data_IF_438884356974
#
_entry.id   IF_438884356974
#
_cell.length_a   1.000
_cell.length_b   1.000
_cell.length_c   1.000
_cell.angle_alpha   90.00
_cell.angle_beta   90.00
_cell.angle_gamma   90.00
#
_symmetry.space_group_name_H-M   'P 1'
#
loop_
_entity.id
_entity.type
_entity.pdbx_description
1 polymer ?
#
# COMPACT_ATOMS: atom_id res chain seq x y z
N UNK A 1 -18.48 -22.22 -12.32
CA UNK A 1 -17.47 -21.67 -10.82
C UNK A 1 -18.96 -21.27 -9.91
N UNK A 2 -19.08 -21.40 -8.78
CA UNK A 2 -19.85 -21.31 -7.95
C UNK A 2 -19.81 -19.22 -7.92
N UNK A 3 -21.19 -18.68 -7.53
CA UNK A 3 -21.12 -17.52 -7.15
C UNK A 3 -20.48 -17.02 -5.89
N UNK A 4 -20.66 -18.08 -5.40
CA UNK A 4 -19.18 -17.66 -4.02
C UNK A 4 -18.14 -17.27 -4.35
N UNK A 5 -17.33 -17.62 -4.73
CA UNK A 5 -16.05 -17.30 -5.57
C UNK A 5 -15.68 -16.09 -6.46
N UNK A 6 -16.97 -15.88 -7.10
CA UNK A 6 -17.19 -14.54 -7.84
C UNK A 6 -17.35 -13.52 -6.93
N UNK A 7 -17.79 -13.58 -6.11
CA UNK A 7 -18.08 -12.33 -5.14
C UNK A 7 -16.91 -12.05 -4.35
N UNK A 8 -16.31 -12.86 -3.39
CA UNK A 8 -14.90 -13.36 -2.90
C UNK A 8 -13.88 -12.68 -3.79
N UNK A 9 -13.78 -12.72 -5.00
CA UNK A 9 -13.13 -11.94 -6.40
C UNK A 9 -13.05 -10.43 -6.10
N UNK A 10 -14.33 -10.18 -6.59
CA UNK A 10 -14.82 -8.36 -6.39
C UNK A 10 -14.72 -8.13 -4.81
N UNK A 11 -14.69 -8.65 -4.31
CA UNK A 11 -14.82 -7.65 -2.89
C UNK A 11 -12.47 -7.85 -2.83
N UNK A 12 -12.22 -8.68 -2.87
CA UNK A 12 -10.98 -8.71 -3.27
C UNK A 12 -10.04 -8.14 -3.79
N UNK A 13 -10.71 -7.61 -5.49
CA UNK A 13 -10.16 -6.14 -6.27
C UNK A 13 -10.54 -4.88 -5.33
N UNK A 14 -11.39 -5.09 -4.76
CA UNK A 14 -12.15 -3.14 -4.55
C UNK A 14 -11.00 -3.33 -3.18
N UNK A 15 -10.97 -4.47 -2.47
CA UNK A 15 -10.14 -3.94 -0.97
C UNK A 15 -8.54 -3.54 -1.34
N UNK A 16 -7.97 -4.27 -2.21
CA UNK A 16 -6.89 -4.02 -2.89
C UNK A 16 -6.55 -2.72 -3.62
N UNK A 17 -7.87 -2.06 -4.12
CA UNK A 17 -7.97 -1.05 -4.67
C UNK A 17 -7.80 0.08 -3.60
N UNK A 18 -8.77 -0.31 -2.19
CA UNK A 18 -8.20 1.16 -1.25
C UNK A 18 -7.57 0.66 -0.72
N UNK A 19 -6.80 -0.60 -0.17
CA UNK A 19 -5.41 -0.98 0.50
C UNK A 19 -4.05 0.68 -0.64
N UNK A 20 -4.28 0.86 -2.20
CA UNK A 20 -3.27 1.07 -2.82
C UNK A 20 -3.76 2.50 -3.11
N UNK A 21 -5.06 3.07 -2.96
CA UNK A 21 -5.40 4.24 -2.92
C UNK A 21 -4.30 5.25 -2.11
N UNK A 22 -3.99 6.67 -2.47
CA UNK A 22 -3.37 7.85 -2.14
C UNK A 22 -3.98 8.01 -0.70
N UNK A 23 -3.32 8.28 0.14
CA UNK A 23 -4.01 8.63 1.23
C UNK A 23 -4.27 9.72 1.50
N UNK A 24 -5.36 10.09 2.46
CA UNK A 24 -5.89 11.46 2.98
C UNK A 24 -4.97 12.81 2.76
N UNK A 25 -4.79 13.77 1.97
CA UNK A 25 -3.76 15.30 2.31
C UNK A 25 -4.10 15.34 3.73
N UNK A 26 -5.47 15.43 4.65
CA UNK A 26 -5.42 15.47 6.08
C UNK A 26 -4.58 15.16 6.71
N UNK A 27 -4.39 13.56 6.43
CA UNK A 27 -3.15 13.04 7.51
C UNK A 27 -2.14 12.97 6.99
N UNK A 28 -1.46 14.21 6.28
CA UNK A 28 0.16 14.20 5.55
C UNK A 28 0.46 15.63 6.38
N UNK A 29 1.84 15.34 7.51
CA UNK A 29 2.44 16.36 7.67
C UNK A 29 3.50 16.53 7.20
N UNK A 30 4.65 17.46 7.39
CA UNK A 30 6.22 17.36 7.34
C UNK A 30 6.52 17.17 8.51
N UNK A 31 7.85 16.29 8.22
CA UNK A 31 8.39 15.99 9.62
C UNK A 31 9.05 17.15 10.06
N UNK A 32 9.70 17.40 11.18
CA UNK A 32 10.08 18.67 11.75
C UNK A 32 11.24 19.18 11.02
N UNK A 33 11.78 18.55 10.22
CA UNK A 33 13.10 19.36 9.55
C UNK A 33 12.34 19.60 8.21
N UNK A 34 11.49 19.90 8.07
CA UNK A 34 10.87 19.76 6.88
C UNK A 34 11.22 19.42 5.24
N UNK A 35 11.86 17.84 5.83
CA UNK A 35 12.41 17.64 4.32
C UNK A 35 11.50 16.32 3.33
N UNK A 36 10.92 15.29 4.68
CA UNK A 36 10.01 14.65 4.37
C UNK A 36 8.66 14.89 4.64
N UNK A 37 7.85 13.85 4.30
CA UNK A 37 5.95 14.14 5.00
C UNK A 37 5.92 12.86 5.22
N UNK A 38 5.34 12.85 6.41
CA UNK A 38 4.38 11.64 7.37
C UNK A 38 3.14 11.81 7.64
N UNK A 39 2.68 10.13 7.51
CA UNK A 39 1.57 10.63 8.23
C UNK A 39 1.48 10.62 9.40
N UNK A 40 0.41 11.04 10.08
CA UNK A 40 0.02 11.48 11.65
C UNK A 40 -0.51 10.41 12.00
N UNK A 41 0.06 10.16 13.10
CA UNK A 41 -0.18 8.66 13.58
C UNK A 41 -1.81 8.62 13.98
N UNK A 42 -2.49 9.14 14.22
CA UNK A 42 -4.50 8.97 14.56
C UNK A 42 -4.58 8.59 13.27
N UNK A 43 -4.39 8.94 12.25
CA UNK A 43 -4.66 8.71 10.59
C UNK A 43 -4.69 7.14 10.29
N UNK A 44 -3.37 6.65 10.40
CA UNK A 44 -2.72 5.30 10.41
C UNK A 44 -3.38 4.30 11.51
N UNK A 45 -3.82 4.44 12.62
CA UNK A 45 -4.58 4.07 12.99
C UNK A 45 -6.32 3.74 12.81
N UNK A 46 -6.64 5.22 12.69
CA UNK A 46 -7.84 5.07 12.10
C UNK A 46 -8.21 4.07 10.79
N UNK A 47 -7.00 4.51 10.09
CA UNK A 47 -7.10 3.97 8.56
C UNK A 47 -7.01 1.92 8.63
N UNK A 48 -6.20 1.69 10.16
CA UNK A 48 -6.09 0.69 10.20
C UNK A 48 -7.56 0.31 10.67
N UNK A 49 -8.58 0.85 11.76
CA UNK A 49 -9.80 0.59 12.40
C UNK A 49 -10.68 0.39 11.02
N UNK A 50 -10.61 1.05 10.14
CA UNK A 50 -11.74 1.12 8.80
C UNK A 50 -11.50 0.42 8.35
N UNK A 51 -10.27 0.26 7.68
CA UNK A 51 -10.04 -1.04 6.85
C UNK A 51 -9.95 -2.58 7.00
N UNK A 52 -9.58 -2.67 8.41
CA UNK A 52 -9.30 -4.19 8.86
C UNK A 52 -10.61 -4.10 10.05
N UNK A 53 -11.35 -3.15 10.23
CA UNK A 53 -12.51 -3.21 11.03
C UNK A 53 -12.35 -3.99 12.70
N UNK A 54 -11.19 -2.65 13.04
CA UNK A 54 -10.84 -2.80 14.16
C UNK A 54 -9.94 -4.57 14.64
N UNK A 55 -10.22 -5.24 13.56
CA UNK A 55 -9.08 -6.58 14.01
C UNK A 55 -7.89 -6.81 13.57
N UNK A 56 -7.20 -5.71 14.28
CA UNK A 56 -5.74 -5.52 13.85
C UNK A 56 -5.26 -5.48 15.77
N UNK A 57 -3.75 -5.74 15.89
CA UNK A 57 -3.20 -5.82 17.04
C UNK A 57 -1.67 -5.34 16.56
N UNK A 58 -0.90 -5.17 17.83
CA UNK A 58 0.72 -5.57 17.71
C UNK A 58 1.22 -6.19 18.55
N UNK A 59 2.10 -7.00 18.24
CA UNK A 59 2.87 -7.69 19.15
C UNK A 59 4.54 -7.65 18.93
N UNK A 60 5.24 -8.09 19.96
CA UNK A 60 6.79 -8.61 19.98
C UNK A 60 7.47 -7.31 20.07
N UNK A 61 6.81 -6.48 20.55
CA UNK A 61 7.76 -4.94 20.59
C UNK A 61 8.83 -5.21 21.56
N UNK A 62 10.00 -5.23 20.97
CA UNK A 62 11.07 -5.13 21.05
C UNK A 62 11.95 -4.27 21.09
N UNK A 63 12.72 -4.23 22.54
CA UNK A 63 13.79 -2.78 22.36
C UNK A 63 15.22 -2.66 22.73
N UNK A 64 15.94 -1.49 22.67
CA UNK A 64 17.33 -1.43 22.68
C UNK A 64 17.88 -0.29 22.85
N UNK A 65 19.30 0.30 24.04
CA UNK A 65 19.40 1.43 24.11
C UNK A 65 20.82 1.31 22.97
N UNK A 66 21.19 1.91 21.97
CA UNK A 66 22.21 1.94 21.26
C UNK A 66 22.93 3.55 21.50
N UNK A 67 24.24 3.82 22.16
CA UNK A 67 24.69 5.08 21.68
C UNK A 67 23.05 6.10 22.70
N UNK A 68 23.04 7.32 21.79
CA UNK A 68 22.01 7.95 22.23
C UNK A 68 20.70 7.69 21.80
N UNK A 69 20.31 6.65 21.12
CA UNK A 69 19.52 6.25 20.67
C UNK A 69 18.48 5.39 21.04
N UNK A 70 16.94 5.63 21.07
CA UNK A 70 16.51 4.27 21.26
C UNK A 70 15.75 3.30 20.34
N UNK A 71 15.89 2.32 20.05
CA UNK A 71 15.44 1.45 18.74
C UNK A 71 14.35 0.63 19.05
N UNK A 72 13.47 0.35 18.45
CA UNK A 72 12.45 -0.77 18.50
C UNK A 72 12.27 -1.26 16.81
N UNK A 73 11.94 -2.53 17.51
CA UNK A 73 10.39 -3.03 16.53
C UNK A 73 9.75 -4.05 17.10
N UNK A 74 8.53 -3.68 16.10
CA UNK A 74 7.11 -4.18 16.49
C UNK A 74 6.22 -5.42 15.29
N UNK A 75 5.54 -5.85 15.64
CA UNK A 75 5.00 -7.03 14.83
C UNK A 75 3.18 -6.25 14.85
N UNK A 76 2.78 -5.38 13.54
CA UNK A 76 1.70 -5.19 13.07
C UNK A 76 0.87 -7.08 12.49
N UNK A 77 -0.34 -6.96 13.14
CA UNK A 77 -0.86 -8.06 12.74
C UNK A 77 -2.40 -7.44 12.90
N UNK A 78 -2.87 -7.74 10.99
CA UNK A 78 -4.36 -7.77 10.83
C UNK A 78 -4.95 -9.12 10.06
N UNK A 79 -5.73 -8.94 10.18
CA UNK A 79 -6.69 -9.95 10.03
C UNK A 79 -7.31 -9.73 8.86
N UNK A 80 -7.13 -10.36 7.35
CA UNK A 80 -7.57 -9.80 6.26
C UNK A 80 -9.28 -9.73 6.48
N UNK A 81 -9.68 -8.85 5.86
CA UNK A 81 -11.26 -8.69 6.03
C UNK A 81 -12.28 -9.99 5.20
N UNK A 82 -11.80 -10.24 4.14
CA UNK A 82 -12.58 -11.03 3.34
C UNK A 82 -11.72 -12.89 3.18
N UNK A 83 -10.38 -12.98 3.59
CA UNK A 83 -10.16 -14.06 3.50
C UNK A 83 -9.63 -14.40 5.02
N UNK A 84 -10.11 -13.80 6.22
CA UNK A 84 -9.68 -14.33 7.53
C UNK A 84 -8.38 -14.73 8.20
N UNK A 85 -7.69 -14.51 7.08
CA UNK A 85 -6.12 -15.01 7.49
C UNK A 85 -5.78 -13.52 7.85
N UNK A 86 -4.68 -13.98 8.71
CA UNK A 86 -3.72 -13.17 9.58
C UNK A 86 -2.55 -12.80 8.86
N UNK A 87 -2.77 -11.66 8.68
CA UNK A 87 -1.03 -10.69 7.80
C UNK A 87 -0.39 -10.20 8.89
N UNK A 88 0.99 -10.74 8.74
CA UNK A 88 2.28 -10.10 9.73
C UNK A 88 2.90 -8.95 9.06
N UNK A 89 3.25 -7.91 9.47
CA UNK A 89 4.09 -6.95 8.71
C UNK A 89 5.15 -6.53 10.10
N UNK A 90 6.52 -6.44 9.86
CA UNK A 90 7.76 -5.93 10.81
C UNK A 90 8.06 -4.41 10.85
N UNK A 91 7.62 -3.56 11.45
CA UNK A 91 7.66 -2.38 11.64
C UNK A 91 9.25 -1.87 12.31
N UNK A 92 10.16 -1.30 12.21
CA UNK A 92 11.54 -1.03 13.23
C UNK A 92 11.71 1.06 12.65
N UNK A 93 12.09 0.87 14.22
CA UNK A 93 12.50 2.74 14.16
C UNK A 93 13.90 2.98 15.30
N UNK A 94 14.35 4.14 15.06
CA UNK A 94 14.99 4.73 16.24
C UNK A 94 14.44 5.81 16.45
N UNK A 95 14.83 6.24 17.09
CA UNK A 95 14.68 7.93 18.37
C UNK A 95 15.89 8.19 18.92
N UNK A 96 16.03 9.63 18.69
CA UNK A 96 17.48 9.92 19.15
C UNK A 96 16.59 10.22 20.69
N UNK A 97 17.55 10.50 21.83
CA UNK A 97 16.77 10.36 23.06
C UNK A 97 17.61 11.97 23.34
N UNK A 98 16.64 12.76 23.86
CA UNK A 98 16.91 14.29 24.04
C UNK A 98 17.39 14.73 25.25
N UNK A 99 18.68 15.38 24.81
CA UNK A 99 19.47 16.01 25.45
C UNK A 99 19.78 17.72 25.63
N UNK A 100 20.55 17.79 26.98
CA UNK A 100 20.37 19.08 27.13
C UNK A 100 21.39 19.84 26.38
N UNK A 101 21.20 21.73 25.76
CA UNK A 101 22.39 22.28 24.79
C UNK A 101 23.21 21.82 25.67
N UNK A 102 24.00 21.60 24.44
CA UNK A 102 26.03 21.61 24.83
C UNK A 102 25.95 23.56 25.39
N UNK A 103 27.05 23.35 26.67
CA UNK A 103 27.37 25.17 27.04
C UNK A 103 28.21 25.52 26.53
N UNK A 104 28.23 26.92 26.35
CA UNK A 104 29.05 27.41 25.31
C UNK A 104 30.73 26.92 26.06
N UNK A 105 31.76 26.85 25.18
CA UNK A 105 32.82 26.98 26.34
C UNK A 105 33.31 25.18 25.71
N UNK A 106 32.19 24.27 25.81
CA UNK A 106 32.83 22.95 25.89
C UNK A 106 32.68 22.52 24.37
N UNK A 107 34.01 22.07 23.84
CA UNK A 107 34.79 21.69 22.32
C UNK A 107 35.01 20.35 22.47
N UNK A 108 35.86 20.30 21.83
CA UNK A 108 36.30 19.07 21.16
C UNK A 108 35.62 17.59 21.12
N UNK A 109 36.31 16.67 21.98
CA UNK A 109 35.99 15.69 22.20
C UNK A 109 34.62 15.25 23.14
N UNK A 110 34.88 16.24 23.96
CA UNK A 110 33.74 16.25 25.01
C UNK A 110 32.20 16.88 24.86
N UNK A 111 32.44 17.37 23.67
CA UNK A 111 31.15 18.14 22.82
C UNK A 111 30.72 17.20 21.94
N UNK A 112 31.65 16.06 21.45
CA UNK A 112 31.19 14.97 20.81
C UNK A 112 30.63 13.77 20.93
N UNK A 113 31.25 13.68 22.82
CA UNK A 113 30.84 12.87 23.63
C UNK A 113 29.37 12.86 24.92
N UNK A 114 28.56 14.67 24.62
CA UNK A 114 28.12 14.90 25.17
C UNK A 114 26.48 14.60 25.46
N UNK A 115 26.31 13.54 24.32
CA UNK A 115 25.17 13.00 24.14
C UNK A 115 25.10 11.63 24.73
N UNK A 116 26.40 11.36 24.97
CA UNK A 116 26.62 10.20 25.53
C UNK A 116 26.43 9.72 26.95
N UNK A 117 26.25 11.04 27.57
CA UNK A 117 26.77 11.02 29.28
C UNK A 117 25.02 11.07 29.29
N UNK A 118 25.06 10.17 30.52
CA UNK A 118 23.66 10.20 30.83
C UNK A 118 23.01 11.52 31.55
N UNK A 119 24.08 12.25 32.33
CA UNK A 119 23.83 13.11 33.15
C UNK A 119 23.23 14.73 31.70
N UNK A 120 23.46 14.20 31.30
CA UNK A 120 22.83 15.43 30.08
C UNK A 120 22.00 14.88 29.70
N UNK A 121 21.03 13.97 29.92
CA UNK A 121 19.80 13.71 29.02
C UNK A 121 18.76 14.25 29.89
N UNK A 122 17.88 15.25 29.37
CA UNK A 122 16.84 15.86 29.52
C UNK A 122 15.74 15.04 30.47
N UNK A 123 14.96 15.18 31.49
CA UNK A 123 14.48 15.24 32.11
C UNK A 123 13.14 14.55 31.21
N UNK A 124 12.83 13.65 31.67
CA UNK A 124 11.42 12.55 30.83
C UNK A 124 12.10 12.39 29.33
N UNK A 125 13.18 12.19 29.11
CA UNK A 125 13.72 12.14 27.53
C UNK A 125 13.32 10.60 27.35
N UNK A 126 13.19 9.56 28.40
CA UNK A 126 13.25 8.38 27.22
C UNK A 126 11.50 8.13 27.62
N UNK A 127 10.76 8.86 28.22
CA UNK A 127 9.45 8.64 28.18
C UNK A 127 9.00 9.23 26.82
N UNK A 128 9.07 10.23 26.79
CA UNK A 128 8.87 11.22 25.14
C UNK A 128 9.39 9.98 24.07
N UNK A 129 10.96 9.44 24.30
CA UNK A 129 11.18 9.12 23.19
C UNK A 129 10.82 7.14 23.03
N UNK A 130 10.06 6.56 24.02
CA UNK A 130 8.91 5.35 23.78
C UNK A 130 7.82 6.12 23.61
N UNK A 131 7.11 6.81 23.47
CA UNK A 131 6.05 6.74 22.78
C UNK A 131 6.11 7.34 21.37
N UNK A 132 6.85 8.31 20.62
CA UNK A 132 7.24 8.38 19.75
C UNK A 132 8.12 6.96 18.85
N UNK A 133 8.87 6.26 19.68
CA UNK A 133 9.04 4.94 19.02
C UNK A 133 8.36 4.14 19.05
N UNK A 134 7.13 4.09 19.60
CA UNK A 134 6.20 3.00 19.23
C UNK A 134 5.04 3.58 18.24
N UNK A 135 5.06 4.46 17.74
CA UNK A 135 4.30 5.13 16.75
C UNK A 135 4.99 5.25 15.20
N UNK A 136 6.22 5.88 15.56
CA UNK A 136 7.25 5.57 14.41
C UNK A 136 7.38 3.86 13.72
N UNK A 137 7.26 2.47 14.96
CA UNK A 137 7.48 1.54 14.78
C UNK A 137 5.90 0.62 13.80
N UNK A 138 5.31 1.70 14.44
CA UNK A 138 3.75 1.12 13.83
C UNK A 138 3.61 1.83 12.24
N UNK A 139 4.10 2.74 12.20
CA UNK A 139 4.01 3.56 10.96
C UNK A 139 4.62 2.75 9.77
N UNK A 140 5.81 2.24 10.29
CA UNK A 140 6.57 1.87 9.34
C UNK A 140 6.50 0.02 8.89
N UNK A 141 6.16 -0.08 9.95
CA UNK A 141 4.86 -1.82 9.49
C UNK A 141 3.64 -1.64 8.40
N UNK A 142 2.82 -0.68 9.21
CA UNK A 142 1.93 -0.21 8.07
C UNK A 142 1.94 0.39 6.75
N UNK A 143 3.35 1.28 6.39
CA UNK A 143 3.81 1.45 4.84
C UNK A 143 3.61 0.03 4.02
N UNK A 144 4.30 -1.18 4.48
CA UNK A 144 4.27 -2.73 4.07
C UNK A 144 2.46 -2.81 3.87
N UNK A 145 1.46 -2.40 4.60
CA UNK A 145 0.18 -2.76 3.87
C UNK A 145 -0.51 -2.43 2.77
N UNK A 146 -0.20 -0.90 2.37
CA UNK A 146 -0.72 -0.33 0.93
C UNK A 146 -0.01 0.76 0.96
N UNK A 147 -0.67 1.70 -0.43
CA UNK A 147 0.09 3.09 -0.42
C UNK A 147 -0.74 4.34 0.43
N UNK A 148 -1.98 3.02 0.55
CA UNK A 148 -3.14 4.22 1.64
C UNK A 148 -2.01 4.75 3.35
N UNK A 149 -1.51 4.06 3.65
CA UNK A 149 -0.69 4.31 4.40
C UNK A 149 0.59 4.95 4.19
N UNK A 150 0.49 5.67 3.50
CA UNK A 150 1.93 6.81 2.53
C UNK A 150 3.10 6.13 2.40
N UNK A 151 2.95 4.59 1.82
CA UNK A 151 4.15 3.96 1.14
C UNK A 151 4.99 4.95 0.19
N UNK A 152 4.64 5.99 -0.49
CA UNK A 152 4.93 6.67 -1.82
C UNK A 152 5.05 8.02 -1.43
N UNK A 153 4.28 8.56 0.00
CA UNK A 153 4.59 9.76 0.45
C UNK A 153 6.01 10.56 0.05
N UNK A 154 7.06 10.02 0.00
CA UNK A 154 8.21 10.90 -0.30
C UNK A 154 8.82 9.98 -1.37
N UNK A 155 8.26 9.43 -2.13
CA UNK A 155 9.19 8.76 -3.94
C UNK A 155 8.83 9.98 -4.60
N UNK A 156 9.79 10.44 -5.30
CA UNK A 156 9.80 11.16 -6.59
C UNK A 156 8.79 10.55 -7.82
N UNK A 157 9.85 9.30 -7.71
CA UNK A 157 9.11 8.27 -9.06
C UNK A 157 8.22 7.23 -8.11
N UNK A 158 7.35 7.96 -8.72
CA UNK A 158 5.80 6.83 -7.60
C UNK A 158 5.77 6.03 -8.89
N UNK A 159 6.09 4.91 -8.15
CA UNK A 159 4.92 3.22 -9.16
C UNK A 159 4.09 3.52 -9.76
N UNK A 160 4.25 3.29 -11.20
CA UNK A 160 2.67 3.46 -12.06
C UNK A 160 2.33 2.35 -12.04
N UNK A 161 3.23 1.25 -11.71
CA UNK A 161 2.68 -0.14 -12.38
C UNK A 161 1.60 -0.44 -11.55
N UNK A 162 0.72 -0.86 -12.62
CA UNK A 162 -1.00 -1.01 -12.50
C UNK A 162 -0.92 -2.15 -11.47
N UNK A 163 -0.94 -3.05 -10.54
CA UNK A 163 -0.75 -4.70 -9.97
C UNK A 163 -1.77 -5.49 -10.53
N UNK A 164 -2.40 -4.92 -10.32
CA UNK A 164 -3.89 -5.53 -10.28
C UNK A 164 -4.31 -5.74 -11.72
N UNK A 165 -3.62 -5.39 -13.32
CA UNK A 165 -4.66 -6.32 -14.18
C UNK A 165 -3.67 -7.51 -14.16
N UNK A 166 -4.74 -8.60 -13.69
CA UNK A 166 -4.92 -9.53 -13.33
C UNK A 166 -5.29 -9.82 -15.05
N UNK A 167 -4.47 -10.32 -15.96
CA UNK A 167 -4.30 -10.79 -16.62
C UNK A 167 -4.46 -12.57 -16.84
N UNK A 168 -5.68 -12.79 -17.13
CA UNK A 168 -6.53 -14.04 -17.22
C UNK A 168 -6.54 -14.75 -15.90
N UNK A 169 -5.67 -14.57 -14.56
CA UNK A 169 -5.65 -15.60 -13.77
C UNK A 169 -6.90 -15.54 -12.76
N UNK A 170 -7.26 -14.75 -12.84
CA UNK A 170 -8.78 -13.74 -11.97
C UNK A 170 -9.30 -13.01 -13.20
N UNK A 171 -9.32 -13.72 -14.44
CA UNK A 171 -10.05 -13.51 -15.27
C UNK A 171 -11.71 -13.02 -15.26
N UNK A 172 -12.63 -12.44 -15.79
CA UNK A 172 -14.33 -12.74 -16.12
C UNK A 172 -14.25 -14.31 -16.34
N UNK A 173 -14.77 -15.54 -15.42
CA UNK A 173 -14.93 -16.64 -16.03
C UNK A 173 -15.09 -17.05 -17.55
N UNK A 174 -14.75 -17.90 -17.93
CA UNK A 174 -14.41 -17.86 -19.85
C UNK A 174 -16.23 -17.54 -20.29
N UNK A 175 -16.56 -18.08 -19.50
CA UNK A 175 -18.13 -17.63 -20.19
C UNK A 175 -18.13 -15.83 -19.95
N UNK A 176 -17.65 -14.98 -19.26
CA UNK A 176 -18.06 -13.41 -19.31
C UNK A 176 -17.18 -12.91 -19.82
N UNK A 177 -15.81 -13.47 -19.97
CA UNK A 177 -15.23 -12.89 -21.34
C UNK A 177 -15.51 -13.04 -22.49
N UNK A 178 -16.01 -14.16 -22.96
CA UNK A 178 -17.13 -14.35 -24.23
C UNK A 178 -18.24 -13.97 -24.54
N UNK A 179 -19.06 -13.34 -23.45
CA UNK A 179 -20.40 -12.10 -22.81
C UNK A 179 -19.77 -11.07 -23.60
N UNK A 180 -18.27 -10.17 -22.67
CA UNK A 180 -18.12 -9.15 -22.67
C UNK A 180 -17.39 -8.75 -23.93
N UNK A 181 -16.67 -9.52 -24.88
CA UNK A 181 -16.57 -9.96 -26.23
C UNK A 181 -17.39 -9.78 -27.50
N UNK A 182 -18.33 -10.44 -27.18
CA UNK A 182 -19.40 -10.37 -28.04
C UNK A 182 -20.24 -8.60 -27.78
N UNK A 183 -20.30 -8.36 -26.75
CA UNK A 183 -20.58 -6.73 -26.70
C UNK A 183 -20.09 -5.80 -27.16
N UNK A 184 -18.60 -6.02 -26.87
CA UNK A 184 -17.32 -5.34 -28.17
C UNK A 184 -17.49 -5.24 -29.05
N UNK A 185 -17.72 -6.22 -29.90
CA UNK A 185 -18.72 -7.04 -31.53
C UNK A 185 -19.34 -5.64 -31.75
N UNK A 186 -20.44 -6.09 -31.16
CA UNK A 186 -21.41 -5.50 -31.94
C UNK A 186 -21.62 -3.96 -31.45
N UNK A 187 -20.88 -3.14 -30.37
CA UNK A 187 -20.60 -1.95 -30.00
C UNK A 187 -19.07 -1.12 -31.18
N UNK A 188 -18.73 -2.47 -31.93
CA UNK A 188 -17.95 -1.66 -32.83
C UNK A 188 -18.06 -1.03 -34.12
N UNK A 189 -17.55 0.07 -35.00
CA UNK A 189 -17.96 0.94 -35.08
C UNK A 189 -17.08 1.32 -36.91
N UNK A 190 -15.97 -0.22 -36.72
CA UNK A 190 -15.15 0.43 -37.56
C UNK A 190 -14.21 -0.95 -38.06
N UNK A 191 -13.56 -1.34 -39.06
CA UNK A 191 -12.70 -2.57 -39.01
C UNK A 191 -11.45 -2.57 -38.03
N UNK A 192 -11.33 -1.25 -37.54
CA UNK A 192 -9.57 -1.15 -36.72
C UNK A 192 -10.08 -1.79 -35.22
N UNK A 193 -11.42 -1.22 -35.01
CA UNK A 193 -11.93 -1.60 -33.66
C UNK A 193 -11.81 -3.18 -33.65
N UNK A 194 -12.40 -3.78 -34.36
CA UNK A 194 -13.03 -5.15 -34.45
C UNK A 194 -11.27 -5.73 -34.72
N UNK A 195 -10.18 -5.79 -35.51
CA UNK A 195 -8.81 -5.74 -35.51
C UNK A 195 -8.02 -5.53 -34.21
N UNK A 196 -8.58 -4.83 -33.45
CA UNK A 196 -7.74 -4.58 -31.82
C UNK A 196 -8.49 -5.64 -31.16
N UNK A 197 -9.85 -5.90 -30.93
CA UNK A 197 -10.80 -6.76 -30.72
C UNK A 197 -10.05 -8.13 -30.77
N UNK A 198 -9.54 -8.57 -31.83
CA UNK A 198 -9.66 -9.94 -32.00
C UNK A 198 -7.54 -9.59 -31.76
N UNK A 199 -7.42 -9.31 -31.58
CA UNK A 199 -5.56 -8.92 -30.86
C UNK A 199 -5.40 -9.07 -29.48
N UNK A 200 -6.93 -8.77 -28.92
CA UNK A 200 -6.96 -8.53 -27.35
C UNK A 200 -7.46 -9.59 -26.41
N UNK A 201 -7.92 -10.56 -27.63
CA UNK A 201 -8.32 -12.02 -27.07
C UNK A 201 -7.61 -13.31 -26.87
N UNK A 202 -7.88 -13.92 -26.08
CA UNK A 202 -7.29 -15.23 -25.65
C UNK A 202 -7.85 -16.37 -27.33
N UNK A 203 -7.04 -17.17 -27.48
CA UNK A 203 -7.32 -18.32 -28.50
C UNK A 203 -8.38 -18.97 -28.23
N UNK A 204 -8.99 -19.55 -26.99
CA UNK A 204 -10.26 -19.75 -26.09
C UNK A 204 -11.15 -19.24 -26.76
N UNK A 205 -11.49 -17.87 -26.17
CA UNK A 205 -11.84 -16.91 -26.22
C UNK A 205 -12.88 -16.88 -27.70
N UNK A 206 -11.41 -16.71 -28.52
CA UNK A 206 -11.89 -16.64 -30.14
C UNK A 206 -12.17 -17.73 -30.98
N UNK A 207 -12.19 -19.11 -30.10
CA UNK A 207 -12.79 -19.92 -30.85
C UNK A 207 -14.37 -20.29 -30.47
N UNK A 208 -14.89 -19.36 -29.89
CA UNK A 208 -16.21 -19.28 -29.51
C UNK A 208 -17.07 -18.01 -30.41
N UNK A 209 -15.97 -16.61 -30.48
CA UNK A 209 -16.65 -15.81 -31.13
C UNK A 209 -16.35 -15.48 -32.10
N UNK A 210 -15.58 -15.96 -33.19
CA UNK A 210 -14.93 -15.69 -34.18
C UNK A 210 -15.98 -15.77 -35.39
N UNK A 211 -17.15 -16.72 -35.42
CA UNK A 211 -17.84 -16.42 -36.06
C UNK A 211 -18.48 -15.19 -36.24
N UNK A 212 -18.75 -14.43 -35.20
CA UNK A 212 -19.19 -13.04 -34.90
C UNK A 212 -18.63 -12.10 -35.62
N UNK A 213 -17.33 -12.08 -35.10
CA UNK A 213 -16.52 -11.10 -35.43
C UNK A 213 -16.22 -11.47 -36.68
N UNK A 214 -16.22 -12.66 -37.44
CA UNK A 214 -15.75 -12.75 -39.23
C UNK A 214 -17.22 -12.18 -40.03
N UNK A 215 -18.25 -12.22 -39.45
CA UNK A 215 -19.30 -11.80 -39.92
C UNK A 215 -19.49 -10.38 -39.75
N UNK A 216 -19.33 -10.11 -38.15
CA UNK A 216 -19.66 -8.23 -38.16
C UNK A 216 -17.90 -7.57 -39.02
N UNK A 217 -16.94 -8.43 -39.48
CA UNK A 217 -16.26 -7.92 -40.79
C UNK A 217 -16.19 -7.99 -41.94
N UNK A 218 -17.38 -8.59 -42.12
CA UNK A 218 -17.90 -8.56 -43.33
C UNK A 218 -19.25 -7.82 -43.95
N UNK A 219 -19.82 -7.28 -42.47
CA UNK A 219 -20.79 -6.08 -42.97
C UNK A 219 -19.69 -4.59 -43.38
N UNK A 220 -19.11 -4.29 -43.10
CA UNK A 220 -17.75 -3.21 -43.15
C UNK A 220 -17.14 -3.64 -44.17
N UNK A 221 -16.34 -4.68 -44.85
CA UNK A 221 -15.75 -4.94 -46.15
C UNK A 221 -17.19 -5.19 -47.62
N UNK A 222 -18.07 -4.66 -46.81
CA UNK A 222 -19.45 -4.46 -48.13
C UNK A 222 -19.67 -3.32 -48.44
N UNK A 223 -18.86 -2.32 -47.96
CA UNK A 223 -19.55 -1.05 -48.08
C UNK A 223 -17.98 0.00 -48.90
N UNK A 224 -17.11 -0.99 -49.43
CA UNK A 224 -16.76 -0.52 -50.67
C UNK A 224 -16.94 -0.20 -52.28
#
# INVERSE_FOLDING_TARGET
MNSFHKDNLEALQKFQQMLNAEPDQAGIESTPDKKARTLVISHVETTLDELFFGHWRTENFKWAVLANEVQASIDLVVIHPISGYEIRRVGAASVIIMVDRVPDGVTGTERNRWALNPDNKKANAMDLAFGKLKAECLKNAALSLGKVFGRDVNRVNKDTYKPFKLKGALGRGHEQDVAYVRELIQQATDLTQLHKIFKACSPEVLAEVGDELNAKKDQYGMTE
#
